data_IF_169733915724
#
_entry.id   IF_169733915724
#
_cell.length_a   1.000
_cell.length_b   1.000
_cell.length_c   1.000
_cell.angle_alpha   90.00
_cell.angle_beta   90.00
_cell.angle_gamma   90.00
#
_symmetry.space_group_name_H-M   'P 1'
#
loop_
_entity.id
_entity.type
_entity.pdbx_description
1 polymer ?
#
# COMPACT_ATOMS: atom_id res chain seq x y z
N UNK A 1 -31.27 -23.93 -8.41
CA UNK A 1 -30.63 -23.14 -6.98
C UNK A 1 -28.60 -23.42 -7.23
N UNK A 2 -28.39 -22.24 -8.31
CA UNK A 2 -27.38 -22.33 -9.01
C UNK A 2 -26.26 -21.11 -8.54
N UNK A 3 -27.34 -19.78 -7.76
CA UNK A 3 -26.78 -18.80 -7.53
C UNK A 3 -26.48 -18.66 -5.93
N UNK A 4 -26.20 -19.51 -4.97
CA UNK A 4 -26.17 -19.05 -3.46
C UNK A 4 -24.81 -19.20 -3.15
N UNK A 5 -23.97 -19.67 -4.38
CA UNK A 5 -22.26 -19.88 -4.16
C UNK A 5 -21.75 -18.63 -4.58
N UNK A 6 -22.20 -17.20 -5.27
CA UNK A 6 -21.62 -16.10 -5.89
C UNK A 6 -20.82 -15.62 -4.16
N UNK A 7 -19.91 -15.57 -3.98
CA UNK A 7 -18.52 -14.84 -3.13
C UNK A 7 -19.41 -13.48 -3.07
N UNK A 8 -19.83 -13.03 -2.31
CA UNK A 8 -20.40 -11.79 -1.22
C UNK A 8 -18.83 -11.44 -0.67
N UNK A 9 -18.41 -10.91 -2.22
CA UNK A 9 -17.44 -9.94 -1.34
C UNK A 9 -17.84 -8.74 -0.72
N UNK A 10 -17.54 -8.71 0.73
CA UNK A 10 -17.42 -8.01 1.70
C UNK A 10 -16.79 -6.48 1.71
N UNK A 11 -17.28 -5.45 1.15
CA UNK A 11 -17.04 -4.20 0.99
C UNK A 11 -15.99 -4.04 1.76
N UNK A 12 -14.57 -3.49 1.68
CA UNK A 12 -13.23 -2.63 2.44
C UNK A 12 -13.99 -1.41 2.32
N UNK A 13 -14.03 -1.42 3.62
CA UNK A 13 -14.47 0.33 3.55
C UNK A 13 -12.76 1.02 4.05
N UNK A 14 -13.09 2.74 3.59
CA UNK A 14 -11.94 2.96 3.62
C UNK A 14 -10.83 2.99 4.34
N UNK A 15 -11.06 2.93 5.89
CA UNK A 15 -10.21 2.56 7.03
C UNK A 15 -9.81 1.49 6.84
N UNK A 16 -10.40 -0.06 6.63
CA UNK A 16 -9.72 -1.50 6.49
C UNK A 16 -9.04 -1.01 5.22
N UNK A 17 -9.16 -0.03 4.05
CA UNK A 17 -8.41 -0.32 2.96
C UNK A 17 -6.73 0.29 3.43
N UNK A 18 -7.17 1.39 3.50
CA UNK A 18 -6.23 2.54 4.33
C UNK A 18 -4.92 1.49 5.61
N UNK A 19 -5.23 0.71 5.87
CA UNK A 19 -4.82 -0.10 7.32
C UNK A 19 -4.14 -1.27 6.64
N UNK A 20 -4.57 -1.79 5.33
CA UNK A 20 -4.12 -2.90 4.60
C UNK A 20 -2.97 -2.65 3.91
N UNK A 21 -3.04 -1.15 3.29
CA UNK A 21 -2.35 -0.34 2.20
C UNK A 21 -1.12 -0.11 3.09
N UNK A 22 -0.69 0.56 4.50
CA UNK A 22 -0.11 1.05 4.94
C UNK A 22 1.10 -0.43 5.14
N UNK A 23 0.90 -1.47 5.93
CA UNK A 23 1.93 -2.06 5.43
C UNK A 23 2.36 -3.28 4.07
N UNK A 24 1.81 -3.07 2.97
CA UNK A 24 1.63 -3.37 1.90
C UNK A 24 2.70 -2.16 1.04
N UNK A 25 3.05 -1.11 1.59
CA UNK A 25 3.26 0.01 1.17
C UNK A 25 4.36 -0.24 1.67
N UNK A 26 4.74 -0.98 3.07
CA UNK A 26 6.15 -0.55 3.80
C UNK A 26 6.87 -2.14 3.91
N UNK A 27 6.26 -3.20 3.26
CA UNK A 27 7.05 -4.30 2.22
C UNK A 27 7.48 -3.96 0.93
N UNK A 28 7.07 -3.11 0.09
CA UNK A 28 7.40 -2.42 -1.12
C UNK A 28 9.01 -1.63 -0.69
N UNK A 29 8.74 -0.56 0.25
CA UNK A 29 9.91 0.11 0.64
C UNK A 29 10.96 -0.55 1.18
N UNK A 30 10.83 -1.34 2.22
CA UNK A 30 12.07 -2.82 2.67
C UNK A 30 12.42 -3.28 0.95
N UNK A 31 11.84 -3.62 0.83
CA UNK A 31 12.42 -4.45 -0.59
C UNK A 31 13.54 -3.37 -1.39
N UNK A 32 13.00 -2.65 -1.98
CA UNK A 32 13.78 -1.08 -2.46
C UNK A 32 15.28 -1.04 -1.77
N UNK A 33 14.78 -1.03 -0.74
CA UNK A 33 15.63 -0.54 0.43
C UNK A 33 16.69 -1.34 0.62
N UNK A 34 16.54 -2.97 0.46
CA UNK A 34 18.15 -3.60 -0.02
C UNK A 34 18.01 -4.44 -0.89
N UNK A 35 17.18 -3.91 -2.11
CA UNK A 35 17.86 -4.93 -3.46
C UNK A 35 18.90 -4.59 -4.01
N UNK A 36 20.06 -5.23 -4.05
CA UNK A 36 21.19 -4.82 -4.86
C UNK A 36 20.74 -4.60 -6.60
N UNK A 37 20.47 -3.41 -6.51
CA UNK A 37 20.24 -3.22 -8.00
C UNK A 37 21.01 -2.53 -8.88
N UNK A 38 21.89 -3.12 -9.89
CA UNK A 38 23.38 -2.40 -10.60
C UNK A 38 22.47 -1.55 -11.92
N UNK A 39 21.37 -1.67 -12.19
CA UNK A 39 21.09 -1.11 -13.49
C UNK A 39 20.77 0.10 -13.14
N UNK A 40 21.44 1.48 -13.68
CA UNK A 40 20.97 3.22 -13.19
C UNK A 40 19.40 3.30 -13.28
N UNK A 41 18.44 3.04 -14.06
CA UNK A 41 17.38 3.52 -14.11
C UNK A 41 16.21 2.41 -13.18
N UNK A 42 16.81 1.48 -13.46
CA UNK A 42 16.09 0.98 -11.97
C UNK A 42 16.16 1.64 -10.77
N UNK A 43 17.35 1.34 -10.66
CA UNK A 43 17.73 2.22 -9.22
C UNK A 43 17.25 3.66 -8.84
N UNK A 44 16.75 3.97 -9.80
CA UNK A 44 16.38 5.40 -9.69
C UNK A 44 14.82 5.27 -9.74
N UNK A 45 14.26 4.24 -9.94
CA UNK A 45 12.57 3.73 -10.19
C UNK A 45 12.74 3.36 -8.83
N UNK A 46 13.33 2.32 -7.65
CA UNK A 46 13.50 2.09 -6.44
C UNK A 46 13.22 3.04 -5.90
N UNK A 47 14.05 4.42 -5.77
CA UNK A 47 14.31 5.54 -5.26
C UNK A 47 12.93 6.48 -5.47
N UNK A 48 12.12 5.91 -6.53
CA UNK A 48 10.66 7.08 -6.75
C UNK A 48 9.49 6.05 -6.29
N UNK A 49 9.80 5.17 -5.84
CA UNK A 49 9.14 3.54 -5.38
C UNK A 49 8.97 4.68 -3.89
N UNK A 50 10.32 3.96 -3.21
CA UNK A 50 10.69 4.73 -1.36
C UNK A 50 9.62 6.02 -1.57
N UNK A 51 9.95 7.20 -2.13
CA UNK A 51 9.41 8.16 -1.88
C UNK A 51 8.16 8.56 -2.17
N UNK A 52 7.46 7.65 -3.56
CA UNK A 52 6.03 7.81 -3.40
C UNK A 52 5.06 7.39 -2.30
N UNK A 53 5.77 5.77 -1.97
CA UNK A 53 5.32 5.07 -0.69
C UNK A 53 5.25 5.71 0.45
N UNK A 54 6.79 6.29 0.69
CA UNK A 54 6.36 7.03 2.23
C UNK A 54 5.66 8.21 2.63
N UNK A 55 5.31 8.64 1.31
CA UNK A 55 4.45 10.24 1.02
C UNK A 55 2.81 9.70 1.12
N UNK A 56 2.42 7.95 0.53
CA UNK A 56 1.13 7.88 0.76
C UNK A 56 0.61 7.08 1.73
N UNK A 57 2.03 5.74 2.77
CA UNK A 57 1.87 6.40 4.12
C UNK A 57 1.17 7.18 5.01
N UNK A 58 1.82 7.97 4.80
CA UNK A 58 1.63 9.67 5.70
C UNK A 58 0.30 10.32 5.34
N UNK A 59 -0.24 10.32 4.20
CA UNK A 59 -1.40 10.72 3.61
C UNK A 59 -2.37 9.54 4.22
N UNK A 60 -2.49 8.37 3.93
CA UNK A 60 -3.05 6.98 4.86
C UNK A 60 -3.28 7.35 6.19
N UNK A 61 -2.29 7.34 7.03
CA UNK A 61 -2.04 7.78 8.26
C UNK A 61 -3.26 9.13 9.36
N UNK A 62 -3.01 10.37 8.02
CA UNK A 62 -3.38 11.46 8.49
C UNK A 62 -4.99 11.83 8.00
N UNK A 63 -5.47 10.41 7.02
CA UNK A 63 -6.66 10.22 6.55
C UNK A 63 -7.40 9.48 7.61
N UNK A 64 -7.41 8.30 8.66
CA UNK A 64 -7.22 7.86 9.43
C UNK A 64 -7.86 8.16 10.15
N UNK A 65 -6.96 9.44 10.86
CA UNK A 65 -6.96 10.16 12.28
C UNK A 65 -8.11 10.87 11.83
N UNK A 66 -8.35 11.76 10.67
CA UNK A 66 -9.38 12.51 10.35
C UNK A 66 -10.53 11.70 10.70
N UNK A 67 -11.21 9.87 9.88
CA UNK A 67 -12.14 10.02 10.04
C UNK A 67 -12.24 8.78 11.20
N UNK A 68 -11.21 8.61 12.04
CA UNK A 68 -11.54 7.89 13.31
C UNK A 68 -11.78 8.80 14.21
N UNK A 69 -12.03 10.11 14.37
CA UNK A 69 -12.92 10.71 15.58
C UNK A 69 -14.17 10.72 15.70
#
# INVERSE_FOLDING_TARGET
>A
LVLIGLRTQTPIGDIQYMKAMIPHHSSAIMVSKHANIENPEVKKLSEQIIQSQEKEIAEMEAKIKELSK
#
